data_IF_013978099059
#
_entry.id   IF_013978099059
#
_cell.length_a   1.000
_cell.length_b   1.000
_cell.length_c   1.000
_cell.angle_alpha   90.00
_cell.angle_beta   90.00
_cell.angle_gamma   90.00
#
_symmetry.space_group_name_H-M   'P 1'
#
loop_
_entity.id
_entity.type
_entity.pdbx_description
1 polymer ?
#
# COMPACT_ATOMS: atom_id res chain seq x y z
N UNK A 1 16.17 6.14 16.15
CA UNK A 1 14.82 7.28 16.62
C UNK A 1 14.16 7.41 18.03
N UNK A 2 14.36 7.71 19.59
CA UNK A 2 14.08 7.69 20.03
C UNK A 2 12.56 8.00 20.50
N UNK A 3 11.81 7.08 20.52
CA UNK A 3 10.10 7.26 20.44
C UNK A 3 9.72 6.42 19.26
N UNK A 4 10.23 6.17 18.21
CA UNK A 4 9.56 5.38 17.40
C UNK A 4 9.09 3.96 17.61
N UNK A 5 7.71 3.41 18.33
CA UNK A 5 6.97 2.88 18.56
C UNK A 5 6.81 2.03 17.16
N UNK A 6 6.54 0.56 17.39
CA UNK A 6 6.13 -0.44 16.00
C UNK A 6 5.15 0.05 15.40
N UNK A 7 4.64 -0.28 14.97
CA UNK A 7 3.59 -0.10 13.68
C UNK A 7 3.13 -1.02 13.15
N UNK A 8 1.98 -1.60 13.18
CA UNK A 8 1.08 -2.58 11.41
C UNK A 8 1.19 -1.67 10.31
N UNK A 9 1.55 -2.54 9.26
CA UNK A 9 0.48 -2.20 7.51
C UNK A 9 0.05 -3.03 7.70
N UNK A 10 -1.59 -2.83 7.41
CA UNK A 10 -2.48 -3.50 7.51
C UNK A 10 -3.25 -3.06 6.05
N UNK A 11 -3.03 -4.31 4.78
CA UNK A 11 -3.83 -4.18 3.68
C UNK A 11 -5.24 -4.76 4.09
N UNK A 12 -6.20 -4.08 3.31
CA UNK A 12 -7.91 -4.17 3.32
C UNK A 12 -8.12 -4.51 1.53
N UNK A 13 -8.69 -5.90 0.91
CA UNK A 13 -9.46 -5.56 -0.15
C UNK A 13 -11.03 -4.98 -0.03
N UNK A 14 -11.66 -4.12 -0.68
CA UNK A 14 -12.49 -3.24 -0.44
C UNK A 14 -13.81 -3.57 -1.20
N UNK A 15 -13.58 -4.40 -2.19
CA UNK A 15 -14.75 -5.12 -2.78
C UNK A 15 -14.61 -6.19 -3.31
N UNK A 16 -15.25 -6.87 -2.72
CA UNK A 16 -15.24 -8.13 -2.73
C UNK A 16 -15.77 -8.96 -4.20
N UNK A 17 -16.59 -8.09 -5.02
CA UNK A 17 -16.42 -8.44 -6.48
C UNK A 17 -15.81 -8.18 -7.21
N UNK A 18 -14.99 -7.96 -7.28
CA UNK A 18 -13.70 -7.51 -8.06
C UNK A 18 -12.40 -8.67 -7.60
N UNK A 19 -11.88 -9.04 -8.75
CA UNK A 19 -10.69 -9.96 -8.51
C UNK A 19 -9.11 -9.61 -8.30
N UNK A 20 -9.13 -8.19 -7.07
CA UNK A 20 -7.79 -7.67 -7.32
C UNK A 20 -6.38 -7.57 -7.03
N UNK A 21 -5.16 -7.63 -7.44
CA UNK A 21 -3.66 -7.78 -7.57
C UNK A 21 -2.84 -6.70 -7.44
N UNK A 22 -2.07 -6.41 -6.84
CA UNK A 22 -0.50 -5.04 -7.00
C UNK A 22 0.35 -6.05 -7.03
N UNK A 23 1.42 -5.27 -7.01
CA UNK A 23 2.83 -5.70 -6.59
C UNK A 23 3.32 -5.37 -5.48
N UNK A 24 3.90 -6.19 -5.04
CA UNK A 24 4.28 -5.53 -3.49
C UNK A 24 5.28 -4.81 -3.40
N UNK A 25 6.20 -4.31 -4.65
CA UNK A 25 6.80 -3.31 -4.86
C UNK A 25 5.86 -1.85 -4.57
N UNK A 26 4.76 -2.34 -5.29
CA UNK A 26 3.78 -0.66 -5.35
C UNK A 26 2.97 -0.47 -4.21
N UNK A 27 3.02 -1.69 -3.05
CA UNK A 27 3.04 -1.61 -1.76
C UNK A 27 3.86 -0.91 -0.93
N UNK A 28 4.76 -0.81 -1.31
CA UNK A 28 6.39 -0.25 -0.79
C UNK A 28 6.14 0.86 -1.36
N UNK A 29 6.00 1.57 -2.70
CA UNK A 29 6.14 2.56 -2.85
C UNK A 29 5.10 3.46 -2.43
N UNK A 30 4.20 2.83 -1.95
CA UNK A 30 2.43 3.90 -1.71
C UNK A 30 3.11 4.12 -0.29
N UNK A 31 3.81 3.12 0.71
CA UNK A 31 4.12 3.39 1.83
C UNK A 31 4.95 4.68 2.16
N UNK A 32 6.33 4.66 1.29
CA UNK A 32 7.49 5.44 1.47
C UNK A 32 7.82 6.35 -0.06
N UNK A 33 7.16 6.10 -0.98
CA UNK A 33 6.92 7.20 -2.22
C UNK A 33 7.60 6.40 -3.40
N UNK A 34 8.48 5.84 -2.98
CA UNK A 34 9.30 4.86 -4.09
C UNK A 34 10.84 5.41 -4.26
N UNK A 35 11.59 5.23 -5.13
CA UNK A 35 13.16 5.38 -5.58
C UNK A 35 12.77 7.15 -6.70
N UNK A 36 13.28 8.19 -5.19
CA UNK A 36 13.39 9.39 -5.87
C UNK A 36 12.38 9.87 -4.72
N UNK A 37 12.16 9.31 -3.82
CA UNK A 37 11.34 10.08 -2.75
C UNK A 37 10.66 10.90 -3.15
N UNK A 38 9.05 10.88 -3.89
CA UNK A 38 8.51 12.50 -3.87
C UNK A 38 7.69 11.54 -2.90
N UNK A 39 7.73 12.06 -1.38
CA UNK A 39 6.81 11.53 -0.39
C UNK A 39 5.76 12.10 -0.12
N UNK A 40 5.25 13.53 -0.82
CA UNK A 40 3.89 14.01 -0.86
C UNK A 40 2.85 13.17 -1.36
N UNK A 41 2.92 12.14 -2.21
CA UNK A 41 2.13 11.14 -2.33
C UNK A 41 2.00 9.95 -1.76
N UNK A 42 2.94 9.49 -0.35
CA UNK A 42 3.10 8.77 0.18
C UNK A 42 2.35 8.60 1.24
N UNK A 43 2.46 8.04 2.12
CA UNK A 43 1.85 7.70 3.48
C UNK A 43 3.07 8.50 4.39
N UNK A 44 3.63 8.68 3.79
CA UNK A 44 4.93 9.08 4.77
C UNK A 44 4.89 10.90 4.69
N UNK A 45 4.01 11.51 3.46
CA UNK A 45 4.09 13.14 3.42
C UNK A 45 2.68 13.33 3.53
N UNK A 46 1.81 12.37 3.46
CA UNK A 46 0.06 12.58 4.00
C UNK A 46 0.27 11.99 5.71
N UNK A 47 0.40 12.95 6.46
CA UNK A 47 -0.40 13.19 7.91
C UNK A 47 -0.42 12.84 9.20
N UNK A 48 -0.05 13.64 9.80
CA UNK A 48 0.61 13.25 11.02
C UNK A 48 -0.69 12.34 12.45
N UNK A 49 -1.46 11.30 11.62
CA UNK A 49 -2.46 10.94 11.92
C UNK A 49 -3.19 9.50 11.38
N UNK A 50 -2.50 9.17 11.07
CA UNK A 50 -2.60 7.43 10.53
C UNK A 50 -3.56 6.73 9.72
N UNK A 51 -3.73 7.27 8.55
CA UNK A 51 -4.40 7.77 7.23
C UNK A 51 -4.76 6.61 6.58
N UNK A 52 -5.41 6.58 5.59
CA UNK A 52 -5.76 5.24 4.80
C UNK A 52 -5.42 5.85 3.58
N UNK A 53 -4.65 4.65 2.78
CA UNK A 53 -4.58 5.53 1.61
C UNK A 53 -4.81 3.66 0.53
N UNK A 54 -5.33 4.22 -1.16
CA UNK A 54 -5.20 2.93 -1.50
C UNK A 54 -4.01 2.87 -2.34
N UNK A 55 -3.44 1.56 -2.79
CA UNK A 55 -2.31 1.37 -3.38
C UNK A 55 -2.30 1.87 -4.48
N UNK A 56 -1.57 2.61 -5.46
CA UNK A 56 -1.61 3.24 -6.70
C UNK A 56 -0.62 2.36 -7.40
N UNK A 57 -1.07 1.46 -8.45
CA UNK A 57 -0.45 0.84 -9.09
C UNK A 57 0.32 1.47 -10.20
N UNK A 58 1.26 0.96 -10.81
CA UNK A 58 2.00 1.36 -11.91
C UNK A 58 1.50 0.33 -13.04
N UNK A 59 0.78 0.34 -14.07
CA UNK A 59 0.26 -0.19 -14.81
C UNK A 59 1.00 -0.35 -15.70
N UNK A 60 2.46 0.18 -16.09
CA UNK A 60 4.08 0.22 -16.95
C UNK A 60 4.64 -0.48 -16.15
N UNK A 61 4.48 -1.32 -14.95
CA UNK A 61 5.33 -2.27 -14.88
C UNK A 61 5.90 -3.44 -15.83
N UNK A 62 6.54 -3.84 -16.03
CA UNK A 62 6.85 -5.14 -17.09
C UNK A 62 6.42 -6.24 -16.24
N UNK A 63 5.92 -6.62 -14.63
CA UNK A 63 5.73 -7.51 -13.97
C UNK A 63 4.37 -8.15 -14.20
N UNK A 64 3.33 -6.91 -15.22
CA UNK A 64 1.92 -7.08 -15.30
C UNK A 64 1.71 -7.40 -16.46
N UNK A 65 3.43 -7.43 -17.57
CA UNK A 65 2.80 -8.24 -18.69
C UNK A 65 3.39 -9.38 -18.81
N UNK A 66 3.71 -10.27 -17.59
CA UNK A 66 3.24 -12.28 -17.36
C UNK A 66 2.75 -12.66 -17.76
N UNK A 67 2.48 -13.74 -18.53
CA UNK A 67 1.37 -14.32 -18.78
C UNK A 67 0.85 -15.05 -17.35
N UNK A 68 1.77 -15.47 -16.46
CA UNK A 68 1.43 -15.71 -15.11
C UNK A 68 0.31 -14.69 -14.34
N UNK A 69 0.74 -13.28 -14.53
CA UNK A 69 0.26 -12.03 -13.81
C UNK A 69 -1.21 -12.08 -14.80
N UNK A 70 -1.52 -11.77 -16.08
CA UNK A 70 -2.39 -11.45 -16.93
C UNK A 70 -3.57 -12.75 -16.71
N UNK A 71 -3.41 -13.68 -16.78
CA UNK A 71 -4.02 -15.11 -16.52
C UNK A 71 -5.26 -14.59 -15.75
N UNK A 72 -5.34 -14.61 -14.43
CA UNK A 72 -6.42 -14.15 -13.60
C UNK A 72 -6.92 -13.11 -14.07
N UNK A 73 -6.55 -11.76 -14.60
CA UNK A 73 -7.79 -11.01 -15.21
C UNK A 73 -7.89 -10.18 -14.04
N UNK A 74 -6.87 -10.05 -13.10
CA UNK A 74 -6.90 -9.48 -11.51
C UNK A 74 -6.60 -8.05 -12.17
N UNK A 75 -7.53 -6.71 -11.38
CA UNK A 75 -7.45 -5.46 -11.62
C UNK A 75 -6.86 -4.64 -10.49
N UNK A 76 -6.19 -4.11 -10.83
CA UNK A 76 -4.92 -3.35 -10.22
C UNK A 76 -5.69 -2.26 -9.01
N UNK A 77 -6.55 -2.32 -8.72
CA UNK A 77 -7.27 -1.42 -7.80
C UNK A 77 -8.24 -2.20 -6.13
N UNK A 78 -8.52 -1.68 -5.29
CA UNK A 78 -9.76 -2.14 -4.84
C UNK A 78 -9.00 -2.63 -3.63
N UNK A 79 -7.73 -2.24 -3.14
CA UNK A 79 -6.81 -2.94 -2.51
C UNK A 79 -6.23 -1.42 -1.90
N UNK A 80 -6.32 -1.16 -0.07
CA UNK A 80 -5.97 -0.19 1.04
C UNK A 80 -5.07 -0.17 2.00
N UNK A 81 -3.97 0.39 1.96
CA UNK A 81 -3.01 0.42 3.18
C UNK A 81 -3.60 0.96 4.41
N UNK A 82 -3.05 0.78 5.45
CA UNK A 82 -3.55 1.70 7.02
C UNK A 82 -2.14 1.45 8.02
N UNK A 83 -1.71 2.54 8.47
CA UNK A 83 -0.08 2.52 9.17
C UNK A 83 -1.13 2.51 10.48
N UNK A 84 -1.09 1.33 11.46
CA UNK A 84 -1.52 1.55 12.60
C UNK A 84 -0.36 1.26 13.77
N UNK A 85 -0.92 2.31 14.66
CA UNK A 85 -0.02 1.90 16.19
C UNK A 85 -0.09 0.41 16.50
N UNK A 86 1.43 -0.65 16.94
CA UNK A 86 1.25 -1.76 17.57
C UNK A 86 1.30 -1.60 18.76
N UNK A 87 1.55 -0.40 19.45
CA UNK A 87 1.64 -0.20 20.63
C UNK A 87 -0.24 -0.16 21.76
N UNK A 88 -0.22 -1.22 22.19
CA UNK A 88 -2.19 -1.57 23.47
C UNK A 88 -1.33 -0.16 24.15
N UNK A 89 -2.81 0.77 23.35
CA UNK A 89 -3.52 2.02 24.32
C UNK A 89 -3.89 0.67 25.59
N UNK A 90 -2.92 1.09 27.02
CA UNK A 90 -3.47 1.19 28.02
C UNK A 90 -4.38 1.49 28.18
N UNK A 91 -6.22 1.22 28.35
CA UNK A 91 -6.74 2.35 29.31
C UNK A 91 -6.95 1.84 30.44
#
# INVERSE_FOLDING_TARGET
VTGAGSVYVLAKHINPRTLSSVLLTEIADTIDGGVGSNTAGSFLGCGSGGGIMGVVANASSPAYNTDTYKAPRAKLQDIIIKIVSATLSSR
#
